data_IF_907022420647
#
_entry.id   IF_907022420647
#
_cell.length_a   1.000
_cell.length_b   1.000
_cell.length_c   1.000
_cell.angle_alpha   90.00
_cell.angle_beta   90.00
_cell.angle_gamma   90.00
#
_symmetry.space_group_name_H-M   'P 1'
#
loop_
_entity.id
_entity.type
_entity.pdbx_description
1 polymer ?
#
# COMPACT_ATOMS: atom_id res chain seq x y z
N UNK A 1 21.66 8.36 20.06
CA UNK A 1 20.10 8.12 20.44
C UNK A 1 19.45 8.35 18.47
N UNK A 2 19.47 7.57 17.88
CA UNK A 2 18.72 7.66 16.46
C UNK A 2 17.53 7.99 16.30
N UNK A 3 17.47 9.38 15.90
CA UNK A 3 15.79 9.85 15.39
C UNK A 3 15.81 9.26 14.12
N UNK A 4 15.50 8.36 13.95
CA UNK A 4 14.65 7.93 12.39
C UNK A 4 13.17 8.06 12.22
N UNK A 5 12.14 8.75 13.21
CA UNK A 5 10.72 9.24 12.30
C UNK A 5 10.19 9.22 11.02
N UNK A 6 9.20 8.42 10.65
CA UNK A 6 9.00 9.20 9.12
C UNK A 6 8.75 10.66 9.17
N UNK A 7 9.59 11.16 8.60
CA UNK A 7 9.46 12.57 7.79
C UNK A 7 8.10 12.77 7.20
N UNK A 8 7.15 14.03 7.56
CA UNK A 8 6.51 14.42 6.93
C UNK A 8 5.98 15.85 5.84
N UNK A 9 6.94 16.33 4.51
CA UNK A 9 6.96 16.91 4.01
C UNK A 9 5.42 17.60 3.20
N UNK A 10 5.25 18.72 3.90
CA UNK A 10 3.68 19.52 3.92
C UNK A 10 4.04 20.61 2.30
N UNK A 11 3.49 20.62 1.21
CA UNK A 11 3.75 21.14 0.43
C UNK A 11 2.52 22.31 0.43
N UNK A 12 3.28 23.47 0.53
CA UNK A 12 2.38 25.01 0.34
C UNK A 12 2.30 25.27 -1.06
N UNK A 13 0.94 25.25 -1.30
CA UNK A 13 0.71 26.02 -2.28
C UNK A 13 -1.46 25.49 -2.33
N UNK A 14 -2.11 26.06 -1.94
CA UNK A 14 -3.59 26.24 -2.39
C UNK A 14 -3.69 26.35 -4.16
N UNK A 15 -5.23 25.64 -4.40
CA UNK A 15 -6.12 26.10 -5.17
C UNK A 15 -6.84 24.51 -5.71
N UNK A 16 -7.69 24.39 -5.14
CA UNK A 16 -8.78 23.16 -5.30
C UNK A 16 -8.91 21.68 -4.90
N UNK A 17 -9.16 21.36 -3.92
CA UNK A 17 -9.73 20.05 -4.03
C UNK A 17 -9.19 18.68 -4.59
N UNK A 18 -8.14 18.85 -4.82
CA UNK A 18 -7.25 17.30 -4.72
C UNK A 18 -6.84 17.29 -3.48
N UNK A 19 -7.71 16.46 -3.06
CA UNK A 19 -7.66 15.69 -1.52
C UNK A 19 -6.46 14.60 -2.19
N UNK A 20 -5.65 15.04 -1.98
CA UNK A 20 -3.98 14.43 -1.67
C UNK A 20 -4.16 14.01 -0.61
N UNK A 21 -4.84 12.41 -0.32
CA UNK A 21 -4.81 12.03 0.88
C UNK A 21 -3.35 10.87 1.29
N UNK A 22 -3.19 11.32 2.29
CA UNK A 22 -2.07 11.86 2.77
C UNK A 22 -1.17 9.89 2.00
N UNK A 23 -0.28 9.67 1.47
CA UNK A 23 0.18 8.29 1.19
C UNK A 23 1.36 8.12 2.19
N UNK A 24 1.44 6.96 2.75
CA UNK A 24 2.17 6.41 3.35
C UNK A 24 3.24 5.35 2.19
N UNK A 25 4.27 6.05 2.47
CA UNK A 25 5.67 5.13 1.39
C UNK A 25 6.32 4.29 2.40
N UNK A 26 6.58 2.74 2.16
CA UNK A 26 7.27 2.21 2.73
C UNK A 26 7.98 0.98 2.19
N UNK A 27 8.96 1.04 2.46
CA UNK A 27 10.14 -0.15 1.44
C UNK A 27 10.01 -1.29 2.15
N UNK A 28 9.77 -2.74 1.62
CA UNK A 28 9.64 -4.23 2.31
C UNK A 28 10.51 -4.92 1.80
N UNK A 29 11.73 -5.70 2.18
CA UNK A 29 12.27 -6.78 1.49
C UNK A 29 11.22 -8.26 1.42
N UNK A 30 11.97 -8.91 0.30
CA UNK A 30 11.50 -10.36 0.63
C UNK A 30 11.47 -11.15 2.09
N UNK A 31 9.77 -11.77 2.37
CA UNK A 31 9.35 -12.04 4.10
C UNK A 31 9.49 -10.67 5.00
N UNK A 32 9.37 -10.04 4.76
CA UNK A 32 9.03 -8.76 5.45
C UNK A 32 7.52 -8.23 4.93
N UNK A 33 6.75 -7.67 5.97
CA UNK A 33 5.18 -7.68 6.23
C UNK A 33 4.98 -5.73 6.58
N UNK A 34 3.91 -5.85 6.05
CA UNK A 34 3.03 -4.70 6.66
C UNK A 34 1.69 -4.91 7.08
N UNK A 35 1.42 -4.59 8.52
CA UNK A 35 -0.02 -4.38 8.82
C UNK A 35 -0.69 -3.22 9.01
N UNK A 36 -1.60 -3.69 8.76
CA UNK A 36 -3.09 -2.58 8.48
C UNK A 36 -4.06 -3.13 9.58
N UNK A 37 -4.27 -1.94 9.97
CA UNK A 37 -6.08 -2.54 11.27
C UNK A 37 -6.83 -3.48 10.54
N UNK A 38 -7.63 -3.94 11.57
CA UNK A 38 -8.28 -5.29 11.15
C UNK A 38 -7.92 -6.49 11.15
N UNK A 39 -6.14 -6.73 11.29
CA UNK A 39 -5.81 -8.01 10.66
C UNK A 39 -5.78 -8.06 9.18
N UNK A 40 -5.50 -6.99 9.05
CA UNK A 40 -5.07 -7.18 7.44
C UNK A 40 -3.41 -7.16 7.63
N UNK A 41 -2.44 -8.19 6.63
CA UNK A 41 -1.26 -8.16 6.72
C UNK A 41 -0.95 -8.37 5.14
N UNK A 42 -0.11 -7.58 4.79
CA UNK A 42 0.85 -7.77 2.89
C UNK A 42 2.34 -7.89 3.23
N UNK A 43 2.36 -9.23 2.64
CA UNK A 43 3.83 -9.64 2.69
C UNK A 43 4.42 -10.06 1.27
N UNK A 44 5.21 -9.40 1.19
CA UNK A 44 6.33 -9.69 0.31
C UNK A 44 7.15 -11.05 0.26
N UNK A 45 6.78 -11.91 -0.51
CA UNK A 45 6.89 -13.56 -0.53
C UNK A 45 8.15 -13.73 -1.38
N UNK A 46 8.47 -12.69 -2.83
CA UNK A 46 9.44 -12.96 -3.62
C UNK A 46 9.20 -11.47 -4.84
N UNK A 47 10.44 -11.27 -4.98
CA UNK A 47 10.82 -10.12 -5.98
C UNK A 47 11.30 -11.07 -7.17
N UNK A 48 11.02 -11.16 -8.39
CA UNK A 48 11.49 -11.35 -9.40
C UNK A 48 11.57 -10.24 -10.83
N UNK A 49 12.74 -10.08 -11.07
CA UNK A 49 12.79 -8.77 -12.25
C UNK A 49 11.91 -7.64 -11.97
N UNK A 50 10.92 -7.62 -12.84
CA UNK A 50 9.56 -6.38 -12.80
C UNK A 50 8.28 -7.25 -12.16
N UNK A 51 7.84 -8.29 -10.95
CA UNK A 51 7.14 -8.83 -10.54
C UNK A 51 7.55 -9.19 -8.98
N UNK A 52 6.56 -8.71 -8.42
CA UNK A 52 6.42 -8.81 -6.59
C UNK A 52 5.31 -10.31 -6.63
N UNK A 53 5.54 -11.19 -5.84
CA UNK A 53 4.79 -11.83 -5.20
C UNK A 53 4.55 -11.52 -4.22
N UNK A 54 3.07 -11.06 -3.85
CA UNK A 54 2.72 -10.41 -2.77
C UNK A 54 1.34 -11.67 -1.88
N UNK A 55 1.58 -12.10 -0.87
CA UNK A 55 0.75 -12.72 0.40
C UNK A 55 -0.26 -11.87 0.88
N UNK A 56 -1.40 -11.58 0.65
CA UNK A 56 -2.64 -10.56 1.42
C UNK A 56 -3.45 -11.56 2.26
N UNK A 57 -3.03 -11.05 3.46
CA UNK A 57 -4.09 -11.63 4.71
C UNK A 57 -5.64 -10.54 4.88
N UNK A 58 -6.35 -10.77 4.52
CA UNK A 58 -7.61 -9.84 4.89
C UNK A 58 -8.85 -10.24 5.51
N UNK A 59 -9.58 -10.67 6.45
CA UNK A 59 -10.19 -11.49 7.18
C UNK A 59 -11.61 -10.41 6.93
N UNK A 60 -12.95 -11.78 6.44
CA UNK A 60 -14.19 -11.09 6.27
C UNK A 60 -13.94 -9.97 5.18
N UNK A 61 -12.64 -9.80 4.45
CA UNK A 61 -12.97 -8.90 3.11
C UNK A 61 -12.73 -9.57 2.10
N UNK A 62 -12.80 -9.16 0.91
CA UNK A 62 -12.70 -9.44 -0.78
C UNK A 62 -11.53 -8.88 -0.92
N UNK A 63 -10.37 -9.89 -1.52
CA UNK A 63 -9.46 -9.17 -1.92
C UNK A 63 -9.49 -9.40 -3.38
N UNK A 64 -9.89 -8.17 -4.35
CA UNK A 64 -9.17 -8.10 -5.90
C UNK A 64 -8.68 -7.41 -6.75
N UNK A 65 -7.70 -7.85 -7.59
CA UNK A 65 -7.04 -7.32 -8.43
C UNK A 65 -7.57 -6.08 -9.21
N UNK A 66 -7.35 -4.94 -8.83
CA UNK A 66 -8.08 -3.90 -9.65
C UNK A 66 -8.31 -4.36 -11.43
N UNK A 67 -8.30 -5.01 -12.01
CA UNK A 67 -8.18 -5.07 -13.74
C UNK A 67 -9.44 -6.01 -13.66
N UNK A 68 -10.02 -6.83 -12.51
CA UNK A 68 -11.20 -7.54 -12.44
C UNK A 68 -12.49 -6.28 -12.14
N UNK A 69 -12.68 -5.26 -11.78
CA UNK A 69 -13.29 -4.24 -11.79
C UNK A 69 -13.91 -3.65 -12.63
N UNK A 70 -13.15 -3.22 -13.37
CA UNK A 70 -13.05 -2.67 -15.19
C UNK A 70 -14.21 -3.94 -15.64
N UNK A 71 -13.84 -5.21 -15.49
CA UNK A 71 -14.96 -6.08 -16.61
C UNK A 71 -16.63 -5.93 -16.75
N UNK A 72 -17.22 -4.62 -15.88
CA UNK A 72 -18.35 -4.60 -15.59
C UNK A 72 -19.81 -3.82 -15.99
N UNK A 73 -18.88 -3.41 -17.34
CA UNK A 73 -19.57 -2.57 -18.10
C UNK A 73 -19.79 -3.14 -19.51
N UNK A 74 -20.78 -4.19 -19.50
CA UNK A 74 -21.56 -4.57 -21.07
C UNK A 74 -23.40 -4.46 -20.74
#
# INVERSE_FOLDING_TARGET
MLNGGPQYVSPTTSLSSIRRDPVLVVTRKEEESITIEGGIVITVFDIRMNRVKLGIVAPGLRVLRTELLERKKS
#
